data_IF_651965038064
#
_entry.id   IF_651965038064
#
_cell.length_a   1.000
_cell.length_b   1.000
_cell.length_c   1.000
_cell.angle_alpha   90.00
_cell.angle_beta   90.00
_cell.angle_gamma   90.00
#
_symmetry.space_group_name_H-M   'P 1'
#
loop_
_entity.id
_entity.type
_entity.pdbx_description
1 polymer ?
#
# COMPACT_ATOMS: atom_id res chain seq x y z
N UNK A 1 -23.56 27.57 1.69
CA UNK A 1 -24.38 26.65 1.11
C UNK A 1 -23.53 25.49 1.29
N UNK A 2 -23.60 23.76 1.34
CA UNK A 2 -22.84 22.73 1.49
C UNK A 2 -22.95 22.50 -0.22
N UNK A 3 -21.72 21.86 -0.14
CA UNK A 3 -21.58 21.13 -1.67
C UNK A 3 -22.82 20.15 -1.88
N UNK A 4 -22.97 19.41 -1.05
CA UNK A 4 -24.14 18.47 -1.23
C UNK A 4 -25.36 19.38 -1.61
N UNK A 5 -25.65 20.19 -1.08
CA UNK A 5 -27.01 21.22 -1.46
C UNK A 5 -27.24 21.77 -2.87
N UNK A 6 -25.49 22.15 -3.14
CA UNK A 6 -25.71 22.86 -4.76
C UNK A 6 -25.59 21.48 -5.12
N UNK A 7 -25.22 20.61 -5.15
CA UNK A 7 -25.38 19.37 -6.29
C UNK A 7 -26.90 18.69 -6.20
N UNK A 8 -27.61 18.80 -4.67
CA UNK A 8 -28.71 18.27 -5.22
C UNK A 8 -29.90 19.23 -5.59
N UNK A 9 -29.49 20.84 -5.57
CA UNK A 9 -30.40 21.64 -6.43
C UNK A 9 -30.05 21.17 -7.98
N UNK A 10 -28.88 21.28 -8.26
CA UNK A 10 -28.59 21.11 -9.68
C UNK A 10 -28.78 20.03 -10.47
N UNK A 11 -28.93 18.73 -9.85
CA UNK A 11 -29.83 17.89 -10.25
C UNK A 11 -31.10 18.08 -10.19
N UNK A 12 -31.84 18.30 -9.37
CA UNK A 12 -32.90 19.17 -9.68
C UNK A 12 -33.60 19.75 -10.55
N UNK A 13 -32.65 20.81 -10.75
CA UNK A 13 -32.78 21.65 -11.62
C UNK A 13 -32.56 21.70 -13.47
N UNK A 14 -31.76 20.60 -13.04
CA UNK A 14 -31.00 19.89 -14.26
C UNK A 14 -32.43 18.94 -14.92
N UNK A 15 -33.07 18.17 -14.04
CA UNK A 15 -33.81 17.20 -14.34
C UNK A 15 -34.90 18.04 -14.89
N UNK A 16 -35.85 18.66 -14.07
CA UNK A 16 -36.96 19.80 -14.63
C UNK A 16 -36.50 20.21 -15.99
N UNK A 17 -35.14 20.82 -16.36
CA UNK A 17 -34.89 20.97 -17.79
C UNK A 17 -34.96 20.21 -18.71
N UNK A 18 -34.71 18.90 -18.84
CA UNK A 18 -34.50 17.50 -19.27
C UNK A 18 -36.14 17.67 -19.31
N UNK A 19 -36.94 17.27 -18.77
CA UNK A 19 -38.26 17.46 -18.97
C UNK A 19 -38.79 18.40 -19.98
N UNK A 20 -38.73 19.28 -19.62
CA UNK A 20 -39.24 20.35 -20.52
C UNK A 20 -38.65 20.42 -21.82
N UNK A 21 -37.40 20.25 -22.56
CA UNK A 21 -36.25 20.48 -23.79
C UNK A 21 -36.83 19.23 -24.28
N UNK A 22 -37.18 17.91 -23.41
CA UNK A 22 -37.71 16.67 -24.48
C UNK A 22 -39.18 16.85 -24.31
N UNK A 23 -40.47 17.59 -24.61
CA UNK A 23 -41.65 17.73 -24.45
C UNK A 23 -41.71 18.89 -25.48
N UNK A 24 -40.52 19.73 -25.77
CA UNK A 24 -40.62 21.14 -26.96
C UNK A 24 -39.71 21.03 -28.20
N UNK A 25 -39.08 19.53 -27.78
CA UNK A 25 -37.88 18.51 -28.96
C UNK A 25 -36.89 19.69 -28.86
N UNK A 26 -35.75 19.96 -27.40
CA UNK A 26 -35.21 21.41 -28.21
C UNK A 26 -33.83 20.56 -27.53
N UNK A 27 -33.08 20.02 -28.66
CA UNK A 27 -31.71 19.27 -29.09
C UNK A 27 -30.88 20.45 -28.14
N UNK A 28 -30.87 21.89 -28.53
CA UNK A 28 -30.22 22.88 -27.73
C UNK A 28 -29.82 22.88 -26.04
N UNK A 29 -31.23 22.99 -25.65
CA UNK A 29 -30.97 22.89 -24.09
C UNK A 29 -30.93 21.63 -23.89
N UNK A 30 -31.39 20.02 -24.45
CA UNK A 30 -30.96 19.03 -24.42
C UNK A 30 -29.25 18.74 -24.09
N UNK A 31 -28.59 19.32 -25.22
CA UNK A 31 -26.88 19.29 -24.77
C UNK A 31 -26.62 20.35 -23.62
N UNK A 32 -27.53 21.53 -23.50
CA UNK A 32 -27.29 22.19 -22.21
C UNK A 32 -26.51 20.77 -20.95
N UNK A 33 -28.35 20.48 -20.64
CA UNK A 33 -28.03 20.06 -19.36
C UNK A 33 -27.45 18.58 -19.28
N UNK A 34 -26.79 17.66 -20.92
CA UNK A 34 -25.73 16.92 -20.66
C UNK A 34 -24.55 17.53 -20.27
N UNK A 35 -23.92 19.01 -20.26
CA UNK A 35 -22.79 19.42 -20.24
C UNK A 35 -22.87 19.61 -18.86
N UNK A 36 -24.37 20.09 -17.98
CA UNK A 36 -24.24 20.40 -16.70
C UNK A 36 -24.54 19.05 -16.24
N UNK A 37 -24.95 17.95 -16.17
CA UNK A 37 -25.02 16.61 -15.58
C UNK A 37 -23.45 16.25 -15.67
N UNK A 38 -23.12 16.35 -16.49
CA UNK A 38 -21.28 15.92 -16.78
C UNK A 38 -20.36 16.90 -15.42
N UNK A 39 -20.96 18.40 -15.60
CA UNK A 39 -20.27 19.21 -14.73
C UNK A 39 -20.52 18.05 -13.22
N UNK A 40 -21.61 18.39 -12.64
CA UNK A 40 -22.03 17.62 -11.21
C UNK A 40 -21.63 16.61 -11.31
N UNK A 41 -21.17 15.52 -12.39
CA UNK A 41 -20.88 14.31 -12.03
C UNK A 41 -19.03 14.21 -11.45
N UNK A 42 -18.59 15.25 -12.20
CA UNK A 42 -16.74 15.87 -11.54
C UNK A 42 -16.88 16.24 -10.67
N UNK A 43 -17.61 17.14 -9.54
CA UNK A 43 -17.80 17.39 -8.61
C UNK A 43 -18.24 16.25 -7.74
N UNK A 44 -18.85 15.38 -7.76
CA UNK A 44 -19.28 14.17 -6.85
C UNK A 44 -18.20 13.02 -7.02
N UNK A 45 -17.29 13.06 -8.09
CA UNK A 45 -15.88 12.14 -8.14
C UNK A 45 -15.31 12.97 -7.25
N UNK A 46 -15.12 14.00 -7.51
CA UNK A 46 -14.00 15.04 -6.56
C UNK A 46 -14.34 14.44 -4.93
N UNK A 47 -15.38 14.71 -4.49
CA UNK A 47 -16.03 14.33 -3.08
C UNK A 47 -15.28 13.07 -2.40
N UNK A 48 -15.73 12.13 -4.09
CA UNK A 48 -15.72 10.71 -3.48
C UNK A 48 -14.24 10.47 -3.25
N UNK A 49 -13.39 11.26 -4.40
CA UNK A 49 -11.78 11.18 -4.39
C UNK A 49 -11.26 11.36 -2.95
N UNK A 50 -11.69 13.19 -2.18
CA UNK A 50 -11.60 13.43 -0.84
C UNK A 50 -11.82 12.20 0.10
N UNK A 51 -13.53 11.98 0.09
CA UNK A 51 -13.63 10.63 1.19
C UNK A 51 -12.64 9.75 1.09
N UNK A 52 -12.20 9.06 0.18
CA UNK A 52 -10.97 7.87 0.09
C UNK A 52 -9.77 8.78 0.57
N UNK A 53 -9.33 9.94 0.36
CA UNK A 53 -8.15 10.47 0.72
C UNK A 53 -8.08 11.33 1.96
N UNK A 54 -8.61 11.01 2.83
CA UNK A 54 -9.15 12.08 4.29
C UNK A 54 -8.17 11.74 5.31
N UNK A 55 -6.99 11.08 4.75
CA UNK A 55 -5.88 10.92 6.12
C UNK A 55 -4.63 12.02 5.32
N UNK A 56 -4.49 12.93 6.30
CA UNK A 56 -3.53 13.43 6.49
C UNK A 56 -1.77 13.16 5.41
N UNK A 57 -1.82 12.57 5.86
CA UNK A 57 -0.51 11.26 4.63
C UNK A 57 -0.50 11.45 3.28
N UNK A 58 -2.10 11.20 3.10
CA UNK A 58 -2.65 10.15 1.77
C UNK A 58 -1.85 10.63 0.75
N UNK A 59 -1.53 12.21 0.36
CA UNK A 59 -0.85 12.67 -0.58
C UNK A 59 1.17 12.23 -0.64
N UNK A 60 1.23 11.72 0.28
CA UNK A 60 2.91 11.46 0.19
C UNK A 60 3.56 10.12 -0.01
N UNK A 61 4.52 10.65 -0.94
CA UNK A 61 5.72 9.23 -0.90
C UNK A 61 5.17 8.19 0.07
N UNK A 62 5.60 6.70 0.22
CA UNK A 62 5.38 5.81 0.83
C UNK A 62 6.33 4.85 1.02
N UNK A 63 6.99 4.58 1.95
CA UNK A 63 7.41 2.96 2.08
C UNK A 63 6.79 1.84 2.10
N UNK A 64 7.35 0.27 1.47
CA UNK A 64 6.19 -0.87 1.40
C UNK A 64 7.41 -1.97 1.86
N UNK A 65 6.89 -2.25 3.21
CA UNK A 65 7.87 -3.76 3.66
C UNK A 65 7.24 -5.10 3.21
N UNK A 66 7.64 -5.61 2.72
CA UNK A 66 7.14 -7.14 2.65
C UNK A 66 7.83 -8.12 3.07
N UNK A 67 7.49 -8.93 3.72
CA UNK A 67 8.22 -10.31 4.34
C UNK A 67 7.33 -11.52 4.31
N UNK A 68 8.62 -12.69 3.92
CA UNK A 68 7.99 -14.22 4.48
C UNK A 68 7.19 -14.69 5.44
N UNK A 69 6.48 -15.10 5.59
CA UNK A 69 6.24 -15.45 6.70
C UNK A 69 6.76 -16.93 7.02
N UNK A 70 6.06 -17.50 7.84
CA UNK A 70 6.69 -18.98 8.33
C UNK A 70 6.23 -19.94 7.68
N UNK A 71 7.10 -20.56 6.96
CA UNK A 71 6.70 -21.44 5.63
C UNK A 71 7.81 -21.66 4.28
N UNK A 72 9.02 -21.10 4.74
CA UNK A 72 10.50 -21.70 3.79
C UNK A 72 9.87 -21.24 2.76
N UNK A 73 10.74 -21.76 2.26
CA UNK A 73 10.92 -21.72 0.28
C UNK A 73 9.50 -21.06 -0.34
N UNK A 74 8.28 -21.56 0.26
CA UNK A 74 7.05 -21.35 -0.73
C UNK A 74 6.95 -19.82 -0.03
N UNK A 75 6.83 -19.81 1.48
CA UNK A 75 6.48 -18.36 1.50
C UNK A 75 7.25 -17.39 0.98
N UNK A 76 9.13 -17.31 1.08
CA UNK A 76 9.91 -16.65 0.29
C UNK A 76 9.59 -16.38 -1.34
N UNK A 77 9.12 -17.37 -2.09
CA UNK A 77 8.87 -17.29 -3.45
C UNK A 77 7.38 -16.41 -3.48
N UNK A 78 6.59 -16.21 -2.48
CA UNK A 78 5.20 -15.88 -2.68
C UNK A 78 5.72 -14.41 -2.10
N UNK A 79 6.69 -13.62 -1.21
CA UNK A 79 7.07 -13.01 -0.76
C UNK A 79 7.42 -11.93 -2.27
N UNK A 80 8.14 -12.67 -3.26
CA UNK A 80 8.87 -12.43 -4.29
C UNK A 80 7.83 -12.21 -5.23
N UNK A 81 6.67 -12.67 -5.51
CA UNK A 81 5.27 -12.47 -6.00
C UNK A 81 4.79 -11.39 -6.39
N UNK A 82 4.76 -10.82 -4.44
CA UNK A 82 4.15 -10.17 -4.31
C UNK A 82 5.29 -8.77 -4.08
N UNK A 83 6.24 -8.43 -4.25
CA UNK A 83 7.17 -7.91 -4.75
C UNK A 83 6.62 -7.52 -6.22
N UNK A 84 7.00 -8.31 -7.06
CA UNK A 84 6.57 -8.20 -8.59
C UNK A 84 5.43 -7.75 -8.33
N UNK A 85 4.51 -7.64 -7.91
CA UNK A 85 2.93 -7.38 -8.19
C UNK A 85 2.87 -5.82 -8.22
N UNK A 86 3.47 -5.37 -6.09
CA UNK A 86 3.28 -4.20 -6.40
C UNK A 86 4.27 -3.40 -7.66
N UNK A 87 5.78 -3.58 -7.71
CA UNK A 87 6.44 -2.69 -8.85
C UNK A 87 5.71 -2.89 -10.45
N UNK A 88 4.87 -3.85 -9.99
CA UNK A 88 4.18 -3.36 -11.62
C UNK A 88 3.05 -3.11 -11.72
N UNK A 89 2.26 -2.73 -10.31
CA UNK A 89 1.44 -1.50 -10.01
C UNK A 89 1.54 -0.57 -10.02
N UNK A 90 2.96 0.25 -9.20
CA UNK A 90 3.50 1.04 -9.27
C UNK A 90 4.06 1.60 -10.83
N UNK A 91 4.81 0.61 -11.50
CA UNK A 91 4.65 0.89 -13.03
C UNK A 91 3.49 1.23 -13.52
N UNK A 92 2.57 0.70 -13.63
CA UNK A 92 1.12 0.91 -14.52
C UNK A 92 0.89 2.37 -14.02
N UNK A 93 1.05 2.42 -12.64
CA UNK A 93 0.35 4.01 -12.37
C UNK A 93 1.13 5.00 -12.70
N UNK A 94 2.65 4.96 -12.75
CA UNK A 94 3.77 5.91 -13.58
C UNK A 94 4.27 6.40 -12.11
N UNK A 95 4.52 5.62 -11.39
CA UNK A 95 5.66 6.04 -9.95
C UNK A 95 6.80 5.59 -10.11
N UNK A 96 7.28 6.46 -9.79
CA UNK A 96 8.68 5.96 -9.23
C UNK A 96 9.32 5.18 -8.20
N UNK A 97 9.71 4.26 -8.52
CA UNK A 97 10.00 2.91 -7.10
C UNK A 97 11.53 3.01 -7.29
N UNK A 98 12.20 2.44 -6.15
CA UNK A 98 13.34 2.84 -5.55
C UNK A 98 13.40 1.10 -4.49
N UNK A 99 14.17 0.22 -4.74
CA UNK A 99 13.97 -0.87 -4.08
C UNK A 99 15.44 -0.40 -3.54
N UNK A 100 15.06 -0.76 -1.92
CA UNK A 100 16.00 -0.01 -0.87
C UNK A 100 17.00 -1.54 -0.21
N UNK A 101 16.14 -2.19 -0.10
CA UNK A 101 16.61 -3.41 0.45
C UNK A 101 15.78 -4.91 0.06
N UNK A 102 16.77 -5.62 -0.24
CA UNK A 102 16.30 -7.10 -0.76
C UNK A 102 17.21 -8.06 -0.08
N UNK A 103 16.31 -8.87 0.49
CA UNK A 103 16.83 -10.10 1.21
C UNK A 103 16.44 -11.44 0.56
N UNK A 104 17.40 -12.38 -0.06
CA UNK A 104 17.34 -13.23 -0.90
C UNK A 104 16.90 -14.78 -0.43
N UNK A 105 16.07 -15.19 -0.82
CA UNK A 105 15.52 -16.28 -0.18
C UNK A 105 16.98 -17.53 -0.09
N UNK A 106 16.51 -18.69 0.85
CA UNK A 106 18.10 -19.83 0.47
C UNK A 106 17.96 -20.62 -0.80
N UNK A 107 16.53 -20.63 -1.16
CA UNK A 107 16.75 -21.42 -2.55
C UNK A 107 15.76 -21.02 -3.51
N UNK A 108 15.07 -20.18 -3.18
CA UNK A 108 14.15 -19.06 -4.39
C UNK A 108 13.64 -18.21 -3.42
N UNK A 109 13.03 -17.30 -4.06
CA UNK A 109 12.37 -15.77 -3.65
C UNK A 109 12.99 -14.99 -2.81
N UNK A 110 12.35 -13.88 -1.80
CA UNK A 110 12.96 -13.54 -1.07
C UNK A 110 12.28 -13.48 0.57
N UNK A 111 13.57 -13.33 1.38
CA UNK A 111 13.27 -12.98 3.03
C UNK A 111 12.25 -11.69 3.25
N UNK A 112 12.45 -11.12 2.68
CA UNK A 112 11.80 -9.35 2.71
C UNK A 112 12.61 -9.04 1.85
N UNK A 113 12.00 -7.47 1.44
CA UNK A 113 12.17 -6.53 0.59
C UNK A 113 11.90 -5.23 1.33
N UNK A 114 11.78 -3.86 0.66
CA UNK A 114 11.93 -3.09 1.29
C UNK A 114 11.81 -2.04 0.00
N UNK A 115 10.98 -1.37 -0.51
CA UNK A 115 11.12 -0.44 -1.49
C UNK A 115 10.15 0.35 -1.44
N UNK A 116 10.77 2.16 -1.76
CA UNK A 116 10.08 3.16 -1.60
C UNK A 116 9.27 4.20 -2.95
N UNK A 117 7.83 4.29 -2.83
CA UNK A 117 7.28 4.22 -4.05
C UNK A 117 7.04 6.15 -3.56
N UNK A 118 7.58 6.49 -5.03
CA UNK A 118 7.18 7.85 -4.99
C UNK A 118 6.27 8.65 -6.12
N UNK A 119 5.04 8.64 -5.76
CA UNK A 119 3.69 8.95 -6.47
C UNK A 119 3.32 9.95 -5.83
N UNK A 120 2.32 10.58 -6.59
CA UNK A 120 0.73 11.29 -5.87
C UNK A 120 0.21 10.19 -5.46
N UNK A 121 -0.29 10.27 -4.00
CA UNK A 121 -1.37 9.82 -3.34
C UNK A 121 -0.69 8.54 -3.18
N UNK A 122 0.57 8.19 -3.43
CA UNK A 122 1.18 6.32 -3.18
C UNK A 122 0.55 6.22 -1.91
N UNK A 123 1.17 6.83 -0.52
CA UNK A 123 0.78 6.05 0.49
C UNK A 123 -0.90 5.81 1.10
N UNK A 124 -1.94 7.20 0.10
CA UNK A 124 -3.30 6.82 0.64
C UNK A 124 -3.73 5.39 -0.55
N UNK A 125 -3.09 4.99 -1.44
CA UNK A 125 -3.54 4.13 -2.24
C UNK A 125 -3.36 2.92 -1.74
N UNK A 126 -1.65 2.87 -1.46
CA UNK A 126 -0.97 1.40 -0.61
C UNK A 126 -1.45 1.21 0.75
N UNK A 127 -1.81 2.27 1.59
CA UNK A 127 -2.04 1.81 2.69
C UNK A 127 -3.09 1.00 3.33
N UNK A 128 -4.26 0.89 2.19
CA UNK A 128 -5.15 -0.26 2.05
C UNK A 128 -4.59 -2.10 1.87
N UNK A 129 -3.34 -2.07 1.63
CA UNK A 129 -2.53 -3.32 1.34
C UNK A 129 -2.12 -4.19 2.61
N UNK A 130 -2.09 -3.20 3.93
CA UNK A 130 -1.37 -3.19 4.46
C UNK A 130 -1.87 -4.75 5.77
N UNK A 131 -1.16 -5.60 6.00
CA UNK A 131 -1.71 -6.64 6.27
C UNK A 131 -1.18 -7.89 5.93
N UNK A 132 -1.96 -8.93 6.00
CA UNK A 132 -1.19 -10.66 5.88
C UNK A 132 -1.78 -10.95 4.64
N UNK A 133 -1.41 -11.36 3.52
CA UNK A 133 -1.83 -11.36 2.20
C UNK A 133 -1.44 -13.24 2.19
N UNK A 134 -2.35 -14.37 1.83
CA UNK A 134 -2.20 -15.98 2.61
C UNK A 134 -2.56 -16.15 0.58
N UNK A 135 -1.35 -17.13 0.22
CA UNK A 135 -1.52 -17.70 -1.36
C UNK A 135 -1.76 -19.18 -0.96
N UNK A 136 -2.49 -19.66 -1.74
CA UNK A 136 -2.81 -20.99 -2.27
C UNK A 136 -1.90 -21.23 -3.45
N UNK A 137 -1.60 -22.60 -3.46
CA UNK A 137 -1.49 -23.34 -4.95
C UNK A 137 -1.04 -24.60 -5.06
N UNK A 138 -0.87 -25.16 -5.73
CA UNK A 138 -0.20 -26.50 -5.95
C UNK A 138 1.58 -25.88 -6.39
N UNK A 139 2.17 -26.28 -5.21
CA UNK A 139 3.62 -25.93 -5.14
C UNK A 139 5.03 -26.65 -6.23
N UNK A 140 5.44 -25.44 -6.90
CA UNK A 140 6.24 -25.71 -7.67
C UNK A 140 7.11 -26.25 -7.20
N UNK A 141 7.99 -26.36 -5.90
CA UNK A 141 9.03 -27.19 -4.76
C UNK A 141 8.39 -28.24 -4.40
N UNK A 142 7.48 -28.75 -4.20
CA UNK A 142 6.90 -30.05 -4.18
C UNK A 142 6.68 -31.02 -5.17
N UNK A 143 8.06 -32.10 -5.33
CA UNK A 143 8.24 -33.51 -6.02
C UNK A 143 6.33 -33.69 -6.51
N UNK A 144 5.66 -33.38 -5.56
CA UNK A 144 4.23 -34.17 -5.83
C UNK A 144 2.99 -33.35 -5.54
N UNK A 145 4.15 -32.12 -6.18
CA UNK A 145 3.04 -30.90 -6.83
C UNK A 145 1.40 -30.62 -5.94
N UNK A 146 1.81 -30.70 -4.61
CA UNK A 146 0.35 -30.60 -3.33
C UNK A 146 0.25 -29.53 -2.77
N UNK A 147 -1.17 -28.91 -2.66
CA UNK A 147 -1.53 -27.83 -2.45
C UNK A 147 -0.81 -27.44 -1.51
N UNK A 148 -0.45 -25.76 -1.18
CA UNK A 148 0.39 -25.61 0.45
C UNK A 148 -0.56 -24.08 -0.31
N UNK A 149 -0.06 -23.73 1.64
CA UNK A 149 -0.64 -22.73 2.32
C UNK A 149 0.59 -21.75 2.38
N UNK A 150 1.04 -20.60 2.11
CA UNK A 150 1.68 -19.48 2.63
C UNK A 150 1.31 -18.24 2.58
N UNK A 151 2.21 -17.46 3.41
CA UNK A 151 1.39 -16.29 4.24
C UNK A 151 2.76 -15.50 3.82
N UNK A 152 2.21 -13.82 3.58
CA UNK A 152 3.79 -12.58 3.88
C UNK A 152 2.73 -11.66 4.16
N UNK A 153 3.41 -10.86 4.62
CA UNK A 153 3.33 -9.27 5.23
C UNK A 153 3.45 -8.70 4.50
N UNK A 154 2.65 -7.30 3.93
CA UNK A 154 3.03 -6.30 3.59
C UNK A 154 2.71 -5.39 4.78
N UNK A 155 3.40 -3.95 4.55
CA UNK A 155 3.16 -2.82 5.67
C UNK A 155 3.90 -1.84 4.84
N UNK A 156 2.89 -0.29 4.80
CA UNK A 156 2.85 -0.29 4.18
C UNK A 156 2.77 1.42 5.08
N UNK A 157 3.69 2.58 5.00
CA UNK A 157 4.27 3.78 5.93
C UNK A 157 4.34 4.66 4.77
N UNK A 158 4.07 5.83 5.98
CA UNK A 158 3.78 7.26 4.58
C UNK A 158 5.54 7.33 4.81
N UNK A 159 5.93 8.27 3.99
CA UNK A 159 7.20 9.21 4.17
C UNK A 159 7.39 10.67 4.47
N UNK A 160 7.48 11.29 5.59
CA UNK A 160 7.13 11.99 6.53
C UNK A 160 8.42 12.81 6.48
N UNK A 161 7.49 14.16 5.58
CA UNK A 161 8.63 15.45 5.90
C UNK A 161 8.90 16.05 7.35
N UNK A 162 10.42 16.75 6.87
CA UNK A 162 10.96 17.47 8.07
C UNK A 162 10.54 18.20 8.97
N UNK A 163 8.77 18.67 8.77
CA UNK A 163 7.99 19.82 9.14
C UNK A 163 6.77 18.62 10.13
N UNK A 164 7.24 17.49 10.17
CA UNK A 164 6.61 16.35 11.34
C UNK A 164 7.50 16.66 12.05
N UNK A 165 7.70 16.90 13.45
CA UNK A 165 8.35 16.78 14.33
C UNK A 165 8.27 15.01 15.14
N UNK A 166 8.82 14.10 14.52
CA UNK A 166 8.75 13.05 15.41
C UNK A 166 10.27 13.61 15.96
N UNK A 167 10.60 13.60 17.03
CA UNK A 167 11.55 14.03 18.13
C UNK A 167 12.34 12.86 17.93
N UNK A 168 13.27 12.52 17.43
CA UNK A 168 14.32 11.56 18.21
C UNK A 168 15.47 11.96 18.09
N UNK A 169 15.51 11.74 19.69
CA UNK A 169 17.02 11.92 20.55
C UNK A 169 17.66 10.67 19.69
N UNK A 170 19.00 11.24 18.93
CA UNK A 170 20.26 10.64 18.41
C UNK A 170 20.84 9.46 19.83
N UNK A 171 20.64 10.29 20.89
CA UNK A 171 20.87 9.11 22.28
C UNK A 171 20.38 7.32 22.07
N UNK A 172 19.27 7.86 21.39
CA UNK A 172 18.26 6.30 21.15
C UNK A 172 18.58 5.69 20.04
N UNK A 173 19.07 5.95 18.88
CA UNK A 173 19.73 5.20 17.65
C UNK A 173 20.91 4.79 17.92
N UNK A 174 20.80 3.35 17.52
CA UNK A 174 22.11 2.42 17.02
C UNK A 174 22.48 2.60 15.67
N UNK A 175 23.53 2.67 15.23
CA UNK A 175 23.73 3.17 14.14
C UNK A 175 25.00 2.01 13.83
N UNK A 176 24.46 0.94 13.00
CA UNK A 176 25.70 0.07 12.82
C UNK A 176 25.84 0.10 10.94
N UNK A 177 27.11 0.21 10.70
CA UNK A 177 27.33 0.02 9.07
C UNK A 177 28.12 -1.36 8.89
N UNK A 178 27.48 -1.77 8.16
CA UNK A 178 28.20 -3.07 7.53
C UNK A 178 28.05 -3.65 5.88
N UNK A 179 28.69 -4.55 5.39
CA UNK A 179 29.18 -4.67 4.25
C UNK A 179 27.73 -5.33 3.43
N UNK A 180 27.51 -4.26 2.18
CA UNK A 180 26.39 -4.66 1.79
C UNK A 180 26.55 -6.20 1.16
N UNK A 181 25.45 -7.06 0.94
CA UNK A 181 25.58 -8.49 1.18
C UNK A 181 24.42 -8.12 -0.64
N UNK A 182 24.50 -8.56 -1.58
CA UNK A 182 24.14 -8.70 -2.84
C UNK A 182 24.78 -9.29 -4.17
N UNK A 183 24.26 -9.70 -5.35
CA UNK A 183 24.75 -10.21 -6.97
C UNK A 183 25.14 -8.68 -7.53
N UNK A 184 26.72 -8.53 -6.56
CA UNK A 184 27.19 -7.18 -7.10
C UNK A 184 28.65 -7.20 -7.32
N UNK A 185 29.17 -7.07 -8.45
CA UNK A 185 30.32 -7.08 -8.99
C UNK A 185 31.75 -6.61 -7.68
N UNK A 186 33.00 -6.94 -7.77
CA UNK A 186 34.23 -6.92 -7.01
C UNK A 186 34.39 -5.59 -5.92
N UNK A 187 33.63 -4.48 -6.20
CA UNK A 187 33.39 -3.32 -5.51
C UNK A 187 32.31 -3.00 -4.76
N UNK A 188 31.41 -4.19 -4.81
CA UNK A 188 30.38 -3.68 -3.45
C UNK A 188 30.56 -4.46 -2.07
N UNK A 189 31.76 -5.35 -2.35
CA UNK A 189 32.08 -6.05 -1.61
C UNK A 189 33.04 -6.02 -0.69
N UNK A 190 33.58 -4.71 -0.64
CA UNK A 190 35.35 -4.00 -0.15
C UNK A 190 34.61 -2.55 0.60
N UNK A 191 33.47 -2.20 1.19
CA UNK A 191 33.14 -0.59 1.80
C UNK A 191 32.23 -1.11 2.11
N UNK A 192 31.96 -0.78 3.45
CA UNK A 192 31.03 -0.38 4.27
C UNK A 192 29.83 0.25 4.31
N UNK A 193 29.18 0.01 3.18
CA UNK A 193 28.50 1.39 2.86
C UNK A 193 26.77 0.93 2.99
N UNK A 194 26.31 -0.15 3.54
CA UNK A 194 25.24 -0.44 3.86
C UNK A 194 24.84 -0.12 5.96
N UNK A 195 24.23 0.62 5.96
CA UNK A 195 23.78 0.91 7.10
C UNK A 195 22.82 0.32 7.80
N UNK A 196 22.30 -0.18 9.16
CA UNK A 196 21.70 -0.37 9.91
C UNK A 196 21.26 0.82 11.19
N UNK A 197 19.81 0.73 11.10
CA UNK A 197 19.49 1.87 12.24
C UNK A 197 18.52 1.54 13.32
N UNK A 198 19.10 1.06 14.52
CA UNK A 198 18.19 0.96 15.50
C UNK A 198 17.91 1.89 16.24
N UNK A 199 16.19 2.14 16.74
CA UNK A 199 15.78 2.66 17.49
C UNK A 199 15.67 2.17 19.08
N UNK A 200 16.41 2.00 19.85
CA UNK A 200 16.85 1.16 20.90
C UNK A 200 15.03 1.13 21.91
N UNK A 201 14.42 2.22 22.08
CA UNK A 201 12.94 2.35 22.66
C UNK A 201 11.83 1.60 22.15
N UNK A 202 12.06 1.42 20.98
CA UNK A 202 11.10 0.77 20.35
C UNK A 202 11.75 -0.46 19.64
N UNK A 203 12.84 -0.64 19.83
CA UNK A 203 13.28 -2.13 18.70
C UNK A 203 12.91 -1.60 17.28
N UNK A 204 12.51 -0.94 16.42
CA UNK A 204 12.70 -0.67 15.49
C UNK A 204 13.97 -0.87 14.92
N UNK A 205 13.93 -1.36 13.66
CA UNK A 205 15.39 -2.08 12.71
C UNK A 205 14.95 -1.24 11.19
N UNK A 206 15.45 -0.42 10.49
CA UNK A 206 15.65 0.02 9.23
C UNK A 206 16.77 -0.54 8.49
N UNK A 207 17.16 -0.81 7.70
CA UNK A 207 18.52 -1.25 7.00
C UNK A 207 18.67 -0.18 5.46
N UNK A 208 19.46 0.40 4.95
CA UNK A 208 19.14 0.93 3.79
C UNK A 208 20.53 0.48 3.61
N UNK A 209 21.32 -0.17 1.46
CA UNK A 209 22.17 -0.91 1.22
C UNK A 209 22.59 -0.12 -0.53
N UNK A 210 21.38 0.42 -0.70
CA UNK A 210 20.70 1.18 -2.00
C UNK A 210 21.78 2.09 -2.52
N UNK A 211 23.01 2.60 -2.05
CA UNK A 211 23.67 3.65 -2.76
C UNK A 211 25.35 3.22 -2.50
N UNK A 212 26.38 3.51 -2.82
CA UNK A 212 27.54 2.85 -2.72
C UNK A 212 28.34 4.71 -1.84
N UNK A 213 27.31 5.50 -1.26
CA UNK A 213 27.48 6.40 -0.68
C UNK A 213 27.42 6.02 1.05
N UNK A 214 27.90 5.56 2.20
CA UNK A 214 27.62 5.38 3.10
C UNK A 214 26.41 6.13 4.02
N UNK A 215 26.98 8.28 3.39
CA UNK A 215 25.95 9.13 3.67
C UNK A 215 24.91 9.16 3.28
N UNK A 216 24.34 8.97 2.29
CA UNK A 216 23.22 8.84 1.17
C UNK A 216 22.48 7.48 2.07
N UNK A 217 22.71 6.49 2.22
CA UNK A 217 22.21 5.17 2.92
C UNK A 217 22.02 5.74 4.10
N UNK A 218 23.06 6.23 4.95
CA UNK A 218 22.41 6.72 5.91
C UNK A 218 20.89 8.10 6.52
N UNK A 219 21.19 8.82 5.35
CA UNK A 219 20.01 9.59 5.53
C UNK A 219 19.00 9.21 5.10
N UNK A 220 18.93 8.21 4.00
CA UNK A 220 17.71 7.40 3.46
C UNK A 220 17.20 6.24 4.97
N UNK A 221 17.82 5.52 5.51
CA UNK A 221 17.53 5.36 6.44
C UNK A 221 16.78 5.51 7.70
N UNK A 222 17.51 7.25 7.81
CA UNK A 222 16.95 8.08 9.02
C UNK A 222 15.71 8.56 8.72
N UNK A 223 15.12 8.75 7.06
CA UNK A 223 13.93 8.68 6.64
C UNK A 223 12.80 7.90 7.27
N UNK A 224 13.46 6.56 6.49
CA UNK A 224 12.40 4.94 6.88
C UNK A 224 12.56 5.18 8.62
N UNK A 225 13.58 5.56 9.56
CA UNK A 225 13.53 5.59 10.61
C UNK A 225 12.09 6.16 10.92
N UNK A 226 12.11 7.75 10.70
CA UNK A 226 10.99 8.69 10.99
C UNK A 226 9.83 8.25 10.55
N UNK A 227 9.68 7.73 9.62
CA UNK A 227 8.53 7.06 9.27
C UNK A 227 8.06 5.82 9.50
N UNK A 228 8.19 5.01 9.94
CA UNK A 228 7.83 4.24 11.25
C UNK A 228 7.84 4.29 12.39
N UNK A 229 8.19 5.40 13.08
CA UNK A 229 8.43 5.89 14.19
C UNK A 229 7.07 6.68 14.23
N UNK A 230 6.96 7.34 13.02
CA UNK A 230 5.36 8.37 13.04
C UNK A 230 4.36 6.91 13.45
N UNK A 231 4.32 5.80 12.31
CA UNK A 231 3.48 5.30 12.24
C UNK A 231 3.01 4.25 13.65
N UNK A 232 3.90 3.96 14.30
CA UNK A 232 3.81 3.70 15.54
C UNK A 232 3.04 4.92 16.61
N UNK A 233 3.15 5.54 16.63
CA UNK A 233 2.71 6.57 17.41
C UNK A 233 0.90 6.55 16.98
N UNK A 234 1.23 6.78 15.39
CA UNK A 234 -0.42 6.86 14.98
C UNK A 234 -1.31 5.88 15.35
N UNK A 235 -0.86 4.17 15.54
CA UNK A 235 -1.33 3.26 15.99
C UNK A 235 -1.08 3.17 17.22
N UNK A 236 -0.57 3.75 18.08
CA UNK A 236 -0.13 4.06 19.38
C UNK A 236 -2.03 5.07 19.68
N UNK A 237 -1.71 6.15 19.21
CA UNK A 237 -3.48 6.95 19.05
C UNK A 237 -4.41 6.31 18.54
N UNK A 238 -4.41 5.34 17.59
CA UNK A 238 -5.65 4.23 17.19
C UNK A 238 -6.14 3.82 18.47
N UNK A 239 -5.01 2.88 18.66
CA UNK A 239 -5.19 1.63 19.57
C UNK A 239 -5.68 2.14 20.92
N UNK A 240 -5.36 3.35 21.36
CA UNK A 240 -5.97 4.14 22.64
C UNK A 240 -7.58 4.63 22.04
N UNK A 241 -7.70 4.84 21.33
CA UNK A 241 -8.91 5.07 20.88
C UNK A 241 -10.18 3.71 20.64
N UNK A 242 -9.29 2.95 19.76
CA UNK A 242 -10.07 1.52 19.65
C UNK A 242 -10.08 0.61 21.01
N UNK A 243 -9.21 0.70 21.79
CA UNK A 243 -9.32 -0.15 23.33
C UNK A 243 -10.76 0.92 23.89
N UNK A 244 -11.04 1.60 23.30
CA UNK A 244 -12.25 2.39 24.02
C UNK A 244 -13.69 1.52 23.35
N UNK A 245 -13.46 1.25 22.07
CA UNK A 245 -14.54 0.79 21.59
C UNK A 245 -14.05 -0.71 21.57
N UNK A 246 -13.31 -1.23 21.77
CA UNK A 246 -12.89 -3.04 21.99
C UNK A 246 -13.17 -3.51 23.16
N UNK A 247 -13.42 -2.73 23.92
CA UNK A 247 -14.10 -3.52 25.55
C UNK A 247 -15.13 -3.78 25.05
N UNK A 248 -15.58 -4.50 23.54
CA UNK A 248 -16.60 -5.28 22.93
C UNK A 248 -16.68 -6.13 22.10
N UNK A 249 -15.43 -6.72 21.53
CA UNK A 249 -15.15 -8.00 21.12
C UNK A 249 -13.72 -8.71 20.77
N UNK A 250 -13.47 -9.60 21.23
CA UNK A 250 -12.42 -10.17 21.65
C UNK A 250 -11.58 -11.10 19.71
N UNK A 251 -11.06 -11.01 19.41
CA UNK A 251 -10.81 -11.90 18.10
C UNK A 251 -9.34 -12.69 17.96
N UNK A 252 -8.86 -13.38 18.24
CA UNK A 252 -8.02 -14.18 17.78
C UNK A 252 -7.90 -14.77 16.03
N UNK A 253 -6.21 -14.80 15.54
CA UNK A 253 -6.23 -15.14 14.15
C UNK A 253 -5.80 -14.00 13.28
N UNK A 254 -4.68 -13.40 13.44
CA UNK A 254 -4.05 -12.83 12.32
C UNK A 254 -4.65 -11.93 11.47
N UNK A 255 -5.07 -10.77 10.82
CA UNK A 255 -6.10 -9.89 10.36
C UNK A 255 -5.28 -10.29 8.64
N UNK A 256 -5.88 -11.76 7.97
CA UNK A 256 -5.48 -11.30 6.78
C UNK A 256 -6.33 -10.75 5.88
N UNK A 257 -5.74 -9.68 5.02
CA UNK A 257 -6.32 -9.04 4.37
C UNK A 257 -7.02 -9.41 3.08
N UNK A 258 -6.30 -10.35 2.37
CA UNK A 258 -6.36 -11.03 1.23
C UNK A 258 -6.33 -12.57 0.66
N UNK A 259 -6.91 -13.50 0.00
CA UNK A 259 -6.57 -14.67 -0.12
C UNK A 259 -6.49 -14.78 -1.79
N UNK A 260 -5.44 -15.42 -2.19
CA UNK A 260 -4.95 -16.03 -3.42
C UNK A 260 -5.09 -17.45 -3.31
N UNK A 261 -6.34 -17.93 -4.42
CA UNK A 261 -6.09 -19.15 -4.34
C UNK A 261 -6.27 -19.38 -6.06
N UNK A 262 -4.57 -19.51 -6.36
CA UNK A 262 -4.27 -19.92 -8.13
C UNK A 262 -4.87 -20.97 -8.58
N UNK A 263 -4.93 -22.14 -7.68
CA UNK A 263 -5.77 -23.57 -8.63
C UNK A 263 -7.28 -23.46 -8.69
N UNK A 264 -8.09 -22.49 -8.21
CA UNK A 264 -9.47 -22.27 -8.33
C UNK A 264 -9.66 -20.98 -9.09
N UNK A 265 -8.50 -20.10 -9.24
CA UNK A 265 -8.69 -18.82 -10.17
C UNK A 265 -9.08 -17.79 -9.18
N UNK A 266 -9.07 -17.72 -8.00
CA UNK A 266 -9.69 -16.66 -7.42
C UNK A 266 -8.90 -16.39 -5.99
N UNK A 267 -9.02 -14.78 -6.49
CA UNK A 267 -8.52 -13.81 -5.27
C UNK A 267 -9.48 -13.12 -4.83
N UNK A 268 -9.63 -12.95 -3.41
CA UNK A 268 -10.66 -12.10 -2.58
C UNK A 268 -9.86 -11.40 -1.81
N UNK A 269 -10.97 -9.97 -1.53
CA UNK A 269 -10.52 -9.18 -0.47
C UNK A 269 -11.70 -9.34 0.62
N UNK A 270 -10.99 -10.22 2.15
CA UNK A 270 -11.49 -10.41 3.61
C UNK A 270 -12.34 -9.33 4.00
N UNK A 271 -12.01 -8.12 3.66
CA UNK A 271 -12.33 -7.26 4.22
C UNK A 271 -13.78 -6.59 3.29
N UNK A 272 -13.42 -6.48 2.10
CA UNK A 272 -14.52 -5.89 1.58
C UNK A 272 -15.28 -6.87 0.36
N UNK A 273 -15.04 -8.20 0.85
CA UNK A 273 -15.83 -9.39 -0.09
C UNK A 273 -15.10 -8.83 -1.66
N UNK A 274 -14.69 -8.29 -2.05
CA UNK A 274 -14.16 -8.37 -3.70
C UNK A 274 -13.49 -9.35 -3.97
N UNK A 275 -13.73 -9.76 -4.98
CA UNK A 275 -13.20 -11.53 -5.42
C UNK A 275 -13.12 -10.57 -6.98
N UNK A 276 -12.02 -11.13 -7.41
CA UNK A 276 -11.91 -11.61 -9.17
C UNK A 276 -11.23 -12.67 -9.49
N UNK A 277 -11.60 -13.59 -10.65
CA UNK A 277 -11.26 -14.27 -11.28
C UNK A 277 -10.04 -14.59 -11.99
N UNK A 278 -9.48 -13.68 -12.59
CA UNK A 278 -8.57 -13.63 -13.38
C UNK A 278 -7.36 -12.93 -12.13
N UNK A 279 -6.72 -14.44 -12.00
CA UNK A 279 -5.21 -13.83 -10.95
C UNK A 279 -4.23 -13.45 -11.86
N UNK A 280 -3.84 -13.93 -12.57
CA UNK A 280 -2.56 -12.97 -13.78
C UNK A 280 -2.72 -12.41 -13.48
N UNK A 281 -3.85 -11.28 -14.09
CA UNK A 281 -3.98 -10.13 -14.17
C UNK A 281 -3.67 -9.10 -13.04
N UNK A 282 -4.17 -9.71 -11.79
CA UNK A 282 -3.72 -8.97 -10.09
C UNK A 282 -2.49 -9.02 -10.29
N UNK A 283 -1.87 -10.65 -10.21
CA UNK A 283 -0.41 -10.65 -9.79
C UNK A 283 0.33 -9.77 -11.14
N UNK A 284 -0.08 -9.42 -11.91
CA UNK A 284 0.26 -8.40 -12.97
C UNK A 284 0.27 -6.68 -12.60
N UNK A 285 -0.15 -6.61 -11.39
CA UNK A 285 0.00 -5.44 -11.04
C UNK A 285 -1.44 -4.38 -11.19
N UNK A 286 -3.17 -4.99 -11.51
CA UNK A 286 -4.00 -4.24 -11.39
C UNK A 286 -4.62 -4.42 -10.30
N UNK A 287 -4.26 -3.87 -9.37
CA UNK A 287 -5.18 -3.77 -7.98
C UNK A 287 -6.38 -2.71 -7.99
N UNK A 288 -6.77 -1.95 -8.88
CA UNK A 288 -6.97 -0.93 -8.70
C UNK A 288 -8.51 -1.26 -8.02
N UNK A 289 -9.34 -2.32 -8.24
CA UNK A 289 -10.61 -2.87 -7.94
C UNK A 289 -10.66 -2.98 -6.80
N UNK A 290 -9.55 -3.75 -5.83
CA UNK A 290 -8.93 -4.14 -4.54
C UNK A 290 -8.79 -2.44 -4.25
N UNK A 291 -8.23 -2.01 -4.43
CA UNK A 291 -7.86 -0.55 -3.89
C UNK A 291 -9.00 0.35 -3.55
N UNK A 292 -9.75 0.46 -4.57
CA UNK A 292 -11.06 0.99 -4.57
C UNK A 292 -12.52 0.91 -3.70
N UNK A 293 -12.08 -0.80 -3.61
CA UNK A 293 -13.33 -1.01 -2.75
C UNK A 293 -12.91 -1.12 -1.40
N UNK A 294 -11.72 -1.02 -0.70
CA UNK A 294 -11.18 -0.97 0.32
C UNK A 294 -11.10 0.43 0.95
N UNK A 295 -10.75 1.48 -0.07
CA UNK A 295 -10.62 3.10 0.14
C UNK A 295 -12.45 3.78 -0.04
N UNK A 296 -12.79 2.99 -0.51
CA UNK A 296 -14.60 3.10 -0.31
C UNK A 296 -15.37 2.57 0.80
N UNK A 297 -14.78 1.58 1.38
CA UNK A 297 -15.23 1.29 2.81
C UNK A 297 -14.64 1.72 4.21
N UNK A 298 -14.03 2.91 3.82
CA UNK A 298 -12.95 3.08 4.85
C UNK A 298 -12.18 1.68 5.73
N UNK A 299 -11.97 0.79 5.17
CA UNK A 299 -11.15 -0.09 5.34
C UNK A 299 -9.54 0.79 5.79
N UNK A 300 -8.86 0.42 6.84
CA UNK A 300 -7.28 0.82 6.80
C UNK A 300 -6.74 -0.41 7.09
#
# INVERSE_FOLDING_TARGET
MTTLTQLDRGLSDSGELFELARTDDDDATLGAVRDDVAGLAKVVEDLEFRRMFGHPMDPNPCFVDIQAGSGGTEAQDWASMLLRMYLRYCERRGWKVEVLEESPGEVAGIKSASIKVDGDYAFGYLRTETGVHRLVRKSPFDSNARRHTSFASVFVYPEVDESIEVDINPADLRIDTFRASGAGGQHINKTDSAVRITHLPTNIVVQCQNDRSQHRNRAEAMAMMKAKLYELELRKRQAEQQKLEDSKTDIGWGHQIRSYVLDQSRIKDLRTNHEVGDTQRVLDGDLDDFIAASLKQGVQ
#
